data_IF_201344020430
#
_entry.id   IF_201344020430
#
_cell.length_a   1.000
_cell.length_b   1.000
_cell.length_c   1.000
_cell.angle_alpha   90.00
_cell.angle_beta   90.00
_cell.angle_gamma   90.00
#
_symmetry.space_group_name_H-M   'P 1'
#
loop_
_entity.id
_entity.type
_entity.pdbx_description
1 polymer ?
#
# COMPACT_ATOMS: atom_id res chain seq x y z
N UNK A 1 3.62 -13.58 -7.23
CA UNK A 1 3.61 -13.61 -6.00
C UNK A 1 3.65 -12.51 -5.32
N UNK A 2 2.63 -12.93 -4.09
CA UNK A 2 2.18 -12.26 -2.98
C UNK A 2 3.39 -11.22 -2.57
N UNK A 3 3.20 -10.06 -2.52
CA UNK A 3 3.83 -9.29 -2.09
C UNK A 3 3.44 -8.56 -0.48
N UNK A 4 4.46 -9.08 0.26
CA UNK A 4 4.15 -9.37 1.82
C UNK A 4 5.51 -8.09 2.61
N UNK A 5 4.82 -6.63 2.81
CA UNK A 5 5.24 -6.02 3.60
C UNK A 5 5.66 -6.59 4.61
N UNK A 6 7.30 -6.20 5.10
CA UNK A 6 7.95 -5.91 6.11
C UNK A 6 8.38 -4.90 6.98
N UNK A 7 8.69 -5.07 8.64
CA UNK A 7 8.75 -4.28 9.41
C UNK A 7 9.73 -3.43 8.77
N UNK A 8 11.19 -3.66 7.96
CA UNK A 8 12.51 -2.97 7.06
C UNK A 8 11.70 -2.72 5.88
N UNK A 9 12.34 -1.50 5.39
CA UNK A 9 12.37 -1.75 3.93
C UNK A 9 12.86 -2.70 3.07
N UNK A 10 11.84 -3.41 1.43
CA UNK A 10 12.58 -3.87 0.94
C UNK A 10 12.66 -3.12 -0.36
N UNK A 11 13.61 -3.65 -1.09
CA UNK A 11 13.63 -3.48 -2.59
C UNK A 11 12.59 -4.24 -3.39
N UNK A 12 12.18 -3.28 -4.14
CA UNK A 12 11.21 -4.12 -5.12
C UNK A 12 11.58 -3.86 -6.47
N UNK A 13 11.81 -5.40 -7.24
CA UNK A 13 12.11 -5.92 -8.43
C UNK A 13 11.20 -5.22 -8.86
N UNK A 14 11.99 -4.66 -10.72
CA UNK A 14 11.44 -3.97 -11.79
C UNK A 14 9.96 -4.92 -11.99
N UNK A 15 10.21 -6.08 -12.20
CA UNK A 15 9.29 -6.88 -12.55
C UNK A 15 7.70 -6.61 -11.84
N UNK A 16 8.20 -6.75 -10.95
CA UNK A 16 6.50 -6.20 -9.20
C UNK A 16 6.36 -4.82 -9.45
N UNK A 17 7.72 -3.54 -10.24
CA UNK A 17 6.87 -2.64 -10.34
C UNK A 17 5.83 -2.36 -11.14
N UNK A 18 6.35 -2.87 -12.63
CA UNK A 18 5.79 -2.62 -13.82
C UNK A 18 4.29 -3.70 -13.76
N UNK A 19 4.64 -4.29 -12.76
CA UNK A 19 2.75 -5.45 -12.37
C UNK A 19 1.86 -4.50 -11.55
N UNK A 20 2.56 -3.72 -10.87
CA UNK A 20 1.81 -2.78 -9.36
C UNK A 20 1.58 -1.46 -9.73
N UNK A 21 1.52 -0.89 -11.35
CA UNK A 21 1.35 -0.06 -12.01
C UNK A 21 0.21 -0.02 -12.46
N UNK A 22 -1.00 0.80 -12.25
CA UNK A 22 -2.38 0.66 -12.57
C UNK A 22 -2.44 1.44 -14.38
N UNK A 23 -3.20 0.91 -14.93
CA UNK A 23 -3.47 1.52 -16.88
C UNK A 23 -2.42 2.09 -17.30
N UNK A 24 -1.30 1.10 -17.54
CA UNK A 24 -0.17 1.67 -18.34
C UNK A 24 0.66 2.76 -17.85
N UNK A 25 0.62 2.97 -16.30
CA UNK A 25 1.34 4.29 -15.87
C UNK A 25 0.44 5.84 -15.48
N UNK A 26 -1.43 4.65 -16.27
CA UNK A 26 -2.20 6.28 -15.69
C UNK A 26 -2.82 6.21 -14.57
N UNK A 27 -3.13 7.28 -13.97
CA UNK A 27 -4.08 7.30 -12.97
C UNK A 27 -5.10 8.16 -13.68
N UNK A 28 -6.27 7.89 -13.21
CA UNK A 28 -7.42 8.33 -13.57
C UNK A 28 -8.46 8.78 -12.49
N UNK A 29 -8.66 9.69 -12.03
CA UNK A 29 -9.11 10.53 -11.06
C UNK A 29 -10.98 11.18 -11.69
N UNK A 30 -11.99 10.20 -11.30
CA UNK A 30 -13.49 10.63 -11.54
C UNK A 30 -13.88 10.63 -9.98
N UNK A 31 -14.59 12.25 -9.43
CA UNK A 31 -15.25 12.37 -8.98
C UNK A 31 -14.53 12.34 -7.67
N UNK A 32 -13.59 13.11 -7.33
CA UNK A 32 -12.55 12.79 -6.32
C UNK A 32 -12.26 11.32 -6.02
N UNK A 33 -12.32 10.18 -6.79
CA UNK A 33 -12.10 8.72 -6.58
C UNK A 33 -10.66 8.56 -7.88
N UNK A 34 -9.96 7.62 -7.45
CA UNK A 34 -8.94 6.65 -8.24
C UNK A 34 -9.79 5.77 -8.66
N UNK A 35 -9.81 5.83 -10.55
CA UNK A 35 -10.13 4.45 -11.09
C UNK A 35 -9.19 3.43 -10.80
N UNK A 36 -9.54 2.24 -10.20
CA UNK A 36 -8.82 1.08 -10.10
C UNK A 36 -9.71 0.30 -9.41
N UNK A 37 -9.27 -0.80 -10.09
CA UNK A 37 -9.85 -2.22 -9.37
C UNK A 37 -9.76 -2.25 -8.34
N UNK A 38 -9.94 -3.30 -7.50
CA UNK A 38 -9.34 -3.30 -5.73
C UNK A 38 -8.45 -4.05 -6.28
N UNK A 39 -7.84 -5.06 -7.07
CA UNK A 39 -6.93 -5.68 -6.91
C UNK A 39 -5.77 -4.55 -7.63
N UNK A 40 -5.70 -3.83 -7.97
CA UNK A 40 -4.80 -3.30 -8.75
C UNK A 40 -4.51 -1.82 -7.99
N UNK A 41 -5.63 -1.47 -6.74
CA UNK A 41 -5.28 -0.82 -5.57
C UNK A 41 -4.70 -1.73 -5.00
N UNK A 42 -5.01 -3.22 -4.52
CA UNK A 42 -4.18 -3.83 -3.56
C UNK A 42 -2.32 -4.18 -3.99
N UNK A 43 -2.19 -3.96 -5.39
CA UNK A 43 -1.11 -3.99 -6.06
C UNK A 43 -0.27 -2.87 -5.95
N UNK A 44 -0.45 -1.59 -6.03
CA UNK A 44 0.31 -0.45 -5.52
C UNK A 44 0.23 0.14 -4.20
N UNK A 45 -0.91 -0.61 -3.26
CA UNK A 45 -0.58 -0.28 -1.89
C UNK A 45 0.30 -1.12 -1.49
N UNK A 46 0.49 -2.37 -1.43
CA UNK A 46 1.44 -3.44 -0.78
C UNK A 46 2.81 -3.15 -1.83
N UNK A 47 3.17 -2.77 -2.77
CA UNK A 47 4.01 -2.79 -3.37
C UNK A 47 5.10 -1.52 -2.50
N UNK A 48 4.10 -0.61 -2.63
CA UNK A 48 4.57 1.21 -2.18
C UNK A 48 5.03 0.68 -0.27
N UNK A 49 4.00 -0.01 0.15
CA UNK A 49 4.57 -0.04 1.61
C UNK A 49 5.12 -1.43 2.12
N UNK A 50 5.71 -2.15 1.04
CA UNK A 50 7.04 -2.90 1.17
C UNK A 50 8.27 -2.14 0.41
N UNK A 51 8.09 -1.02 -0.26
CA UNK A 51 9.62 -0.32 -0.47
C UNK A 51 9.79 0.68 0.38
N UNK A 52 8.87 1.32 1.46
CA UNK A 52 9.15 2.01 2.73
C UNK A 52 9.45 1.32 4.30
N UNK A 53 8.06 -0.29 4.07
CA UNK A 53 8.48 -0.87 5.18
C UNK A 53 7.32 0.20 6.27
N UNK A 54 6.94 -1.53 6.99
CA UNK A 54 5.60 -1.31 8.24
C UNK A 54 5.98 -0.08 9.14
N UNK A 55 7.56 -0.37 9.41
CA UNK A 55 7.36 0.98 10.68
C UNK A 55 7.51 2.16 10.36
N UNK A 56 7.96 2.67 9.22
CA UNK A 56 8.17 4.14 8.49
C UNK A 56 6.52 3.94 8.12
N UNK A 57 5.60 3.04 7.37
CA UNK A 57 4.63 3.77 7.39
C UNK A 57 3.30 4.26 9.08
N UNK A 58 3.83 3.15 9.73
CA UNK A 58 3.62 3.64 11.11
C UNK A 58 3.69 5.04 11.62
N UNK A 59 5.22 5.32 10.98
CA UNK A 59 5.54 6.81 11.59
C UNK A 59 5.09 7.83 10.82
N UNK A 60 4.41 7.36 9.40
CA UNK A 60 3.96 8.52 8.48
C UNK A 60 2.59 9.21 9.01
N UNK A 61 2.09 8.24 9.20
CA UNK A 61 0.71 8.19 9.95
C UNK A 61 0.31 9.11 11.05
N UNK A 62 -0.35 9.95 11.04
CA UNK A 62 -0.87 10.58 11.85
C UNK A 62 -1.23 10.02 12.90
N UNK A 63 -1.43 10.92 14.29
CA UNK A 63 -1.63 9.95 15.72
C UNK A 63 -3.24 9.75 15.77
N UNK A 64 -3.91 10.48 15.14
CA UNK A 64 -5.45 9.39 15.01
C UNK A 64 -5.74 8.39 13.99
N UNK A 65 -4.92 8.29 13.25
CA UNK A 65 -4.98 7.25 12.44
C UNK A 65 -4.27 6.31 12.64
N UNK A 66 -3.06 6.13 13.62
CA UNK A 66 -2.32 5.29 14.09
C UNK A 66 -3.03 4.17 15.25
N UNK A 67 -4.17 5.08 16.28
CA UNK A 67 -5.27 5.09 16.92
C UNK A 67 -5.82 4.11 16.26
N UNK A 68 -7.04 4.30 15.07
CA UNK A 68 -7.64 3.35 14.43
C UNK A 68 -6.85 2.37 13.98
N UNK A 69 -5.72 2.23 13.44
CA UNK A 69 -5.36 1.28 13.00
C UNK A 69 -4.98 0.21 13.79
N UNK A 70 -4.46 0.11 15.12
CA UNK A 70 -4.23 -0.32 16.13
C UNK A 70 -5.52 -1.14 16.92
N UNK A 71 -6.57 -0.46 16.95
CA UNK A 71 -8.00 -1.15 17.05
C UNK A 71 -8.41 -2.09 16.22
N UNK A 72 -8.42 -1.60 14.85
CA UNK A 72 -8.59 -2.10 13.69
C UNK A 72 -7.74 -3.73 13.71
N UNK A 73 -6.15 -3.66 13.87
CA UNK A 73 -5.57 -4.86 14.04
C UNK A 73 -6.16 -5.37 15.56
N UNK A 74 -6.13 -5.13 16.40
CA UNK A 74 -6.56 -5.89 17.85
C UNK A 74 -7.99 -6.73 17.79
N UNK A 75 -8.96 -6.04 16.89
CA UNK A 75 -10.25 -6.64 17.00
C UNK A 75 -10.63 -7.85 15.80
N UNK A 76 -9.26 -8.35 14.84
CA UNK A 76 -8.45 -9.27 13.83
C UNK A 76 -7.99 -10.28 14.63
N UNK A 77 -7.36 -10.27 15.92
CA UNK A 77 -6.84 -11.23 15.99
C UNK A 77 -7.82 -12.05 17.26
#
# INVERSE_FOLDING_TARGET
MEMIPKAEPQKIPFQVFEKSIPNEGKWEWIDGELLFSDEEMRKVILMLVSQIGLKKLTDILPHESRDVLERLLRDKS
#
